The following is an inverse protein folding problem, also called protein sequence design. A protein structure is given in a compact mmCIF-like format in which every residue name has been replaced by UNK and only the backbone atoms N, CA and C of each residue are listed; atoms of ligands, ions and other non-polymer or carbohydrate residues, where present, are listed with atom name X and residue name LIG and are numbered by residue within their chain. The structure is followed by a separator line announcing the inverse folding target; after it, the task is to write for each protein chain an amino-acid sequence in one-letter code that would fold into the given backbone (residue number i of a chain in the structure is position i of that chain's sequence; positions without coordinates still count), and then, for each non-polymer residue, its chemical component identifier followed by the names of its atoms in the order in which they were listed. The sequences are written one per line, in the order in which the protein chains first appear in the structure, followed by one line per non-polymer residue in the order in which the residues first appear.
data_IF_659854195648
#
_entry.id   IF_659854195648
#
_cell.length_a   1.000
_cell.length_b   1.000
_cell.length_c   1.000
_cell.angle_alpha   90.00
_cell.angle_beta   90.00
_cell.angle_gamma   90.00
#
_symmetry.space_group_name_H-M   'P 1'
#
loop_
_entity.id
_entity.type
_entity.pdbx_description
1 polymer ?
#
# COMPACT_ATOMS: atom_id res chain seq x y z
N UNK A 1 -7.41 -9.13 -1.21
CA UNK A 1 -7.30 -8.24 -0.62
C UNK A 1 -8.02 -7.19 0.00
N UNK A 2 -8.47 -6.28 -0.76
CA UNK A 2 -9.23 -5.35 -0.53
C UNK A 2 -10.53 -5.65 -0.06
N UNK A 3 -11.43 -6.49 -0.74
CA UNK A 3 -12.57 -7.53 -0.82
C UNK A 3 -12.91 -8.01 1.07
N UNK A 4 -11.52 -8.36 1.28
CA UNK A 4 -11.31 -8.98 2.90
C UNK A 4 -11.90 -8.25 3.92
N UNK A 5 -11.49 -6.69 3.50
CA UNK A 5 -12.20 -5.21 4.17
C UNK A 5 -13.04 -4.67 3.80
N UNK A 6 -13.85 -5.34 3.00
CA UNK A 6 -15.31 -4.44 2.56
C UNK A 6 -15.15 -3.61 1.49
N UNK A 7 -13.48 -3.52 1.22
CA UNK A 7 -13.61 -2.27 0.38
C UNK A 7 -13.55 -2.75 -1.52
N UNK A 8 -14.13 -1.84 -2.59
CA UNK A 8 -14.45 -2.22 -3.37
C UNK A 8 -13.37 -1.26 -4.08
N UNK A 9 -12.71 -1.90 -5.31
CA UNK A 9 -11.43 -1.97 -6.11
C UNK A 9 -11.79 -1.36 -7.75
N UNK A 10 -11.48 -0.01 -7.70
CA UNK A 10 -12.21 0.36 -9.35
C UNK A 10 -10.69 1.27 -10.00
N UNK A 11 -10.88 0.46 -11.28
CA UNK A 11 -9.53 0.58 -12.05
C UNK A 11 -10.25 1.86 -13.15
N UNK A 12 -9.28 2.87 -13.52
CA UNK A 12 -10.11 3.69 -14.24
C UNK A 12 -8.45 4.45 -14.87
N UNK A 13 -8.37 5.23 -15.66
CA UNK A 13 -7.38 6.07 -16.03
C UNK A 13 -7.38 7.22 -15.12
N UNK A 14 -6.63 7.72 -14.41
CA UNK A 14 -6.77 8.83 -13.23
C UNK A 14 -6.02 9.61 -13.70
N UNK A 15 -6.64 11.22 -13.41
CA UNK A 15 -5.47 12.28 -14.19
C UNK A 15 -3.96 12.06 -13.40
N UNK A 16 -3.49 12.89 -14.40
CA UNK A 16 -2.09 13.73 -14.15
C UNK A 16 -1.25 12.30 -13.49
N UNK A 17 -0.29 12.36 -12.64
CA UNK A 17 0.60 11.37 -12.28
C UNK A 17 -0.21 10.14 -11.29
N UNK A 18 -1.38 10.79 -10.82
CA UNK A 18 -1.65 9.88 -9.71
C UNK A 18 -1.63 8.23 -9.99
N UNK A 19 -1.15 7.73 -8.83
CA UNK A 19 -0.99 6.39 -9.29
C UNK A 19 -2.83 5.15 -8.52
N UNK A 20 -3.17 6.15 -7.36
CA UNK A 20 -4.45 5.57 -6.98
C UNK A 20 -5.04 6.54 -5.82
N UNK A 21 -6.11 6.31 -5.22
CA UNK A 21 -6.57 7.32 -4.39
C UNK A 21 -7.81 6.54 -3.57
N UNK A 22 -7.81 7.12 -1.83
CA UNK A 22 -9.49 6.65 -1.31
C UNK A 22 -9.80 7.56 -1.45
N UNK A 23 -11.31 7.14 -1.59
CA UNK A 23 -12.57 7.84 -1.75
C UNK A 23 -13.65 7.42 -0.39
N UNK A 24 -13.75 8.10 0.02
CA UNK A 24 -14.71 8.25 1.11
C UNK A 24 -15.69 8.91 1.52
N UNK A 25 -17.17 9.04 1.67
CA UNK A 25 -18.10 10.01 1.92
C UNK A 25 -18.78 9.48 3.14
N UNK A 26 -19.63 10.48 3.57
CA UNK A 26 -19.99 10.56 5.03
C UNK A 26 -21.37 9.34 5.05
N UNK A 27 -21.97 9.16 3.90
CA UNK A 27 -22.75 8.38 3.48
C UNK A 27 -22.38 7.29 3.37
N UNK A 28 -21.62 6.82 3.35
CA UNK A 28 -20.64 5.51 2.59
C UNK A 28 -20.11 4.85 4.30
N UNK A 29 -20.34 3.11 3.88
CA UNK A 29 -20.14 2.65 5.51
C UNK A 29 -18.59 1.85 4.86
N UNK A 30 -17.98 2.01 3.62
CA UNK A 30 -17.18 1.53 3.21
C UNK A 30 -16.10 2.23 1.96
N UNK A 31 -14.94 2.83 2.40
CA UNK A 31 -14.69 3.61 1.18
C UNK A 31 -14.42 2.76 0.02
N UNK A 32 -14.45 3.25 -1.41
CA UNK A 32 -13.81 2.87 -2.97
C UNK A 32 -12.11 3.16 -2.92
N UNK A 33 -11.20 2.33 -3.34
CA UNK A 33 -9.86 2.55 -3.75
C UNK A 33 -9.95 2.76 -5.14
N UNK A 34 -9.47 3.56 -5.96
CA UNK A 34 -9.25 3.60 -7.58
C UNK A 34 -7.73 3.57 -7.48
N UNK A 35 -7.54 2.77 -8.53
CA UNK A 35 -6.10 2.62 -8.53
C UNK A 35 -5.89 2.92 -10.69
N UNK A 36 -4.98 3.55 -10.80
CA UNK A 36 -4.95 3.76 -12.31
C UNK A 36 -4.44 2.72 -13.25
N UNK A 37 -5.45 2.07 -14.10
CA UNK A 37 -5.49 1.15 -14.67
C UNK A 37 -3.88 0.91 -15.81
N UNK A 38 -3.43 1.66 -16.27
CA UNK A 38 -2.01 1.87 -17.24
C UNK A 38 -0.81 1.78 -16.29
N UNK A 39 -1.12 1.72 -14.79
CA UNK A 39 0.39 1.41 -13.74
C UNK A 39 0.62 -0.59 -14.10
N UNK A 40 2.40 -0.58 -13.65
CA UNK A 40 2.08 -2.22 -13.78
C UNK A 40 1.24 -3.00 -12.60
N UNK A 41 1.18 -4.35 -12.55
CA UNK A 41 0.60 -5.20 -11.54
C UNK A 41 1.18 -4.91 -10.13
N UNK A 42 2.57 -5.11 -10.12
CA UNK A 42 3.25 -4.92 -9.15
C UNK A 42 2.72 -3.42 -8.64
N UNK A 43 3.08 -2.53 -9.05
CA UNK A 43 2.60 -0.87 -8.66
C UNK A 43 1.04 -1.13 -7.95
N UNK A 44 0.23 -1.23 -9.10
CA UNK A 44 -1.46 -1.62 -8.93
C UNK A 44 -1.34 -2.30 -7.44
N UNK A 45 -0.68 -3.53 -6.89
CA UNK A 45 -0.90 -4.15 -5.72
C UNK A 45 -0.54 -3.29 -4.47
N UNK A 46 0.27 -2.32 -4.67
CA UNK A 46 1.14 -1.75 -3.33
C UNK A 46 0.34 -0.36 -3.51
N UNK A 47 -0.36 0.30 -4.55
CA UNK A 47 -1.24 1.37 -4.21
C UNK A 47 -2.54 0.91 -3.62
N UNK A 48 -3.11 -0.35 -4.00
CA UNK A 48 -4.32 -1.08 -3.32
C UNK A 48 -3.94 -1.50 -1.63
N UNK A 49 -2.69 -1.82 -1.53
CA UNK A 49 -2.25 -2.03 0.15
C UNK A 49 -2.26 -0.82 0.96
N UNK A 50 -1.60 0.17 0.43
CA UNK A 50 -1.08 1.59 0.37
C UNK A 50 -2.33 2.26 1.01
N UNK A 51 -3.86 1.88 0.29
CA UNK A 51 -4.69 2.95 0.42
C UNK A 51 -5.54 2.08 1.60
N UNK A 52 -5.63 0.71 1.69
CA UNK A 52 -6.31 -0.01 2.79
C UNK A 52 -5.62 0.38 4.22
N UNK A 53 -4.21 0.66 4.23
CA UNK A 53 -2.76 1.71 5.12
C UNK A 53 -3.69 2.79 5.73
N UNK A 54 -4.25 3.68 4.60
CA UNK A 54 -4.69 4.96 4.80
C UNK A 54 -6.00 5.16 5.24
N UNK A 55 -6.96 4.08 5.13
CA UNK A 55 -8.33 3.60 5.44
C UNK A 55 -8.47 2.90 6.90
N UNK A 56 -7.32 2.15 7.22
CA UNK A 56 -7.25 1.52 8.57
C UNK A 56 -6.78 2.36 9.81
N UNK A 57 -5.82 3.60 8.99
CA UNK A 57 -5.11 4.98 10.12
C UNK A 57 -6.07 5.35 10.34
N UNK A 58 -7.10 6.01 9.49
CA UNK A 58 -8.01 7.17 9.64
C UNK A 58 -9.31 6.38 10.42
N UNK A 59 -9.95 5.18 9.54
CA UNK A 59 -10.96 4.77 10.72
C UNK A 59 -11.05 4.84 12.26
N UNK A 60 -9.61 3.32 12.43
CA UNK A 60 -9.38 2.63 13.51
C UNK A 60 -7.99 3.16 14.23
N UNK A 61 -7.85 3.93 14.14
CA UNK A 61 -6.24 4.53 14.81
C UNK A 61 -6.62 6.36 15.26
N UNK A 62 -7.28 6.77 14.12
CA UNK A 62 -7.45 8.02 14.33
C UNK A 62 -9.23 7.86 15.13
N UNK A 63 -9.90 6.72 14.75
CA UNK A 63 -11.28 6.62 15.45
C UNK A 63 -12.28 7.48 14.51
N UNK A 64 -12.21 8.22 13.25
CA UNK A 64 -12.44 8.95 12.30
C UNK A 64 -14.18 8.62 11.97
N UNK A 65 -15.27 8.71 12.54
CA UNK A 65 -16.17 8.42 12.44
C UNK A 65 -17.33 8.69 11.10
N UNK A 66 -17.06 10.10 10.74
CA UNK A 66 -17.98 10.92 9.29
C UNK A 66 -16.94 11.70 8.63
N UNK A 67 -15.58 11.47 8.36
CA UNK A 67 -14.98 11.90 7.29
C UNK A 67 -15.18 11.63 6.47
N UNK A 68 -14.86 13.48 5.55
CA UNK A 68 -14.83 12.97 3.82
C UNK A 68 -13.37 13.35 3.30
N UNK A 69 -12.93 11.97 2.65
CA UNK A 69 -11.86 11.93 2.00
C UNK A 69 -11.07 11.97 0.69
N UNK A 70 -10.50 12.36 -0.48
CA UNK A 70 -10.38 12.14 -1.27
C UNK A 70 -9.11 12.64 -1.57
N UNK A 71 -8.22 11.20 -1.73
CA UNK A 71 -7.01 11.88 -1.77
C UNK A 71 -6.70 10.79 -3.02
N UNK A 72 -5.69 12.20 -3.67
CA UNK A 72 -5.13 11.65 -5.12
C UNK A 72 -3.67 11.44 -4.92
N UNK A 73 -3.19 10.62 -4.58
CA UNK A 73 -1.70 10.34 -4.80
C UNK A 73 -0.93 10.30 -6.02
N UNK A 74 -0.44 11.28 -5.98
CA UNK A 74 0.84 11.55 -7.12
C UNK A 74 2.08 10.44 -7.03
N UNK A 75 3.15 10.58 -7.96
CA UNK A 75 3.57 9.55 -7.90
C UNK A 75 5.21 10.77 -7.55
N UNK A 76 4.94 11.37 -6.99
CA UNK A 76 5.92 12.50 -6.35
C UNK A 76 5.71 12.85 -5.79
N UNK A 77 3.98 12.68 -4.79
CA UNK A 77 4.05 12.90 -3.53
C UNK A 77 4.69 12.10 -1.88
N UNK A 78 5.68 11.22 -2.80
CA UNK A 78 6.34 10.20 -1.47
C UNK A 78 7.10 11.16 -0.42
N UNK A 79 6.71 12.32 -0.07
CA UNK A 79 7.96 13.25 1.18
C UNK A 79 7.14 12.92 2.36
N UNK A 80 7.47 11.63 2.53
CA UNK A 80 7.32 11.01 3.84
C UNK A 80 7.46 11.37 4.97
N UNK A 81 7.07 12.83 5.30
CA UNK A 81 7.00 13.71 6.50
C UNK A 81 5.61 13.31 7.54
N UNK A 82 4.77 12.98 6.80
CA UNK A 82 3.31 12.71 7.49
C UNK A 82 3.41 11.51 7.82
N UNK A 83 3.35 11.63 9.21
CA UNK A 83 2.86 10.00 10.15
C UNK A 83 1.94 9.31 9.31
N UNK A 84 0.46 9.89 8.91
CA UNK A 84 -0.12 9.04 8.22
C UNK A 84 0.10 8.09 6.51
N UNK A 85 1.33 8.91 5.89
CA UNK A 85 1.73 8.24 4.61
C UNK A 85 2.72 7.20 5.25
N UNK A 86 3.88 7.73 6.25
CA UNK A 86 4.67 6.75 6.44
C UNK A 86 3.84 5.29 7.29
N UNK A 87 2.02 5.57 7.68
CA UNK A 87 1.87 4.08 8.45
C UNK A 87 1.16 3.29 6.99
N UNK A 88 0.67 4.32 6.45
CA UNK A 88 0.53 3.45 4.77
C UNK A 88 1.47 2.93 4.12
N UNK A 89 2.38 3.52 3.77
CA UNK A 89 3.74 2.78 3.39
C UNK A 89 4.17 1.45 4.74
N UNK A 90 4.20 1.39 5.82
CA UNK A 90 4.76 0.74 6.56
C UNK A 90 3.79 -0.43 6.42
N UNK A 91 2.45 -0.40 6.51
CA UNK A 91 1.28 -1.67 6.35
C UNK A 91 1.26 -1.81 5.04
N UNK A 92 1.24 -1.30 4.01
CA UNK A 92 1.31 -2.07 2.62
C UNK A 92 2.57 -2.90 2.65
N UNK A 93 3.62 -2.74 3.08
CA UNK A 93 4.80 -3.65 2.92
C UNK A 93 4.76 -4.46 3.97
N UNK A 94 4.43 -4.74 5.16
CA UNK A 94 3.80 -5.98 5.91
C UNK A 94 2.61 -6.03 5.37
N UNK A 95 1.81 -5.80 4.82
CA UNK A 95 0.89 -6.82 4.69
C UNK A 95 1.08 -7.73 3.20
N UNK A 96 2.20 -6.96 2.30
CA UNK A 96 2.34 -7.72 1.05
C UNK A 96 4.12 -8.43 1.59
N UNK A 97 4.37 -8.26 2.64
CA UNK A 97 5.99 -8.78 2.69
C UNK A 97 6.01 -9.05 3.73
N UNK A 98 5.24 -9.91 4.48
CA UNK A 98 4.99 -10.18 5.73
C UNK A 98 6.35 -10.89 6.57
N UNK A 99 6.32 -10.68 7.76
CA UNK A 99 8.07 -10.37 8.37
C UNK A 99 8.02 -11.69 8.82
N UNK A 100 7.42 -12.49 9.66
CA UNK A 100 7.17 -13.70 9.94
C UNK A 100 7.59 -14.87 8.36
N UNK A 101 6.76 -14.41 7.00
CA UNK A 101 7.82 -15.30 6.10
C UNK A 101 9.24 -14.65 5.52
N UNK A 102 9.51 -13.25 5.90
CA UNK A 102 10.66 -12.94 5.12
C UNK A 102 11.64 -13.79 6.50
N UNK A 103 11.64 -13.69 7.10
CA UNK A 103 12.15 -14.34 8.36
C UNK A 103 12.95 -15.31 8.38
N UNK A 104 12.23 -16.31 7.56
CA UNK A 104 12.31 -17.64 7.04
C UNK A 104 13.45 -17.95 6.33
N UNK A 105 13.72 -16.98 4.90
CA UNK A 105 14.76 -17.15 3.97
C UNK A 105 15.85 -16.14 4.21
N UNK A 106 16.91 -16.86 3.71
CA UNK A 106 18.22 -16.65 3.52
C UNK A 106 18.34 -15.58 2.81
N UNK A 107 17.93 -14.14 2.82
CA UNK A 107 17.80 -12.88 2.08
C UNK A 107 19.01 -12.32 1.85
N UNK A 108 20.16 -13.02 2.29
CA UNK A 108 21.43 -13.12 2.08
C UNK A 108 21.92 -12.86 0.44
N UNK A 109 21.38 -13.50 -0.20
CA UNK A 109 21.57 -14.68 -1.25
C UNK A 109 20.69 -13.35 -2.13
N UNK A 110 21.58 -12.40 -3.31
CA UNK A 110 20.62 -11.95 -3.75
C UNK A 110 20.13 -12.44 -5.08
N UNK A 111 20.00 -13.78 -5.46
CA UNK A 111 19.07 -15.07 -6.08
C UNK A 111 17.86 -14.98 -5.39
N UNK A 112 17.83 -15.41 -4.19
CA UNK A 112 16.75 -15.55 -3.26
C UNK A 112 15.78 -14.52 -3.42
N UNK A 113 16.19 -13.50 -3.08
CA UNK A 113 15.67 -11.82 -3.09
C UNK A 113 15.34 -11.70 -4.44
N UNK A 114 15.63 -11.55 -5.94
CA UNK A 114 14.63 -11.53 -6.87
C UNK A 114 13.53 -12.88 -7.17
N UNK A 115 13.75 -13.85 -6.81
CA UNK A 115 13.09 -15.33 -6.74
C UNK A 115 11.61 -14.66 -5.64
N UNK A 116 12.24 -14.55 -4.87
CA UNK A 116 10.75 -13.56 -3.77
C UNK A 116 10.39 -12.77 -3.86
N UNK A 117 10.88 -11.74 -4.38
CA UNK A 117 10.08 -10.89 -5.17
C UNK A 117 9.10 -10.86 -6.32
N UNK A 118 9.57 -12.43 -6.97
CA UNK A 118 8.41 -12.19 -8.52
C UNK A 118 7.37 -13.04 -7.38
N UNK A 119 7.57 -14.10 -6.30
CA UNK A 119 6.84 -15.11 -5.58
C UNK A 119 5.97 -13.67 -5.27
N UNK A 120 6.24 -12.74 -4.38
CA UNK A 120 5.37 -11.90 -3.60
C UNK A 120 4.74 -10.72 -4.55
N UNK A 121 5.03 -10.87 -5.37
CA UNK A 121 4.70 -9.76 -6.46
C UNK A 121 4.72 -8.74 -6.67
N UNK A 122 6.34 -8.22 -5.62
CA UNK A 122 6.49 -6.80 -5.51
C UNK A 122 7.78 -6.94 -6.41
N UNK A 123 8.53 -5.64 -6.63
CA UNK A 123 9.25 -4.89 -7.02
C UNK A 123 10.77 -5.50 -6.43
N UNK A 124 11.69 -5.46 -6.55
CA UNK A 124 12.84 -6.66 -5.92
C UNK A 124 13.28 -5.32 -5.08
N UNK A 125 13.46 -4.21 -5.20
CA UNK A 125 13.51 -2.93 -4.55
C UNK A 125 12.97 -2.84 -3.52
N UNK A 126 11.43 -2.61 -3.38
CA UNK A 126 10.44 -2.70 -2.32
C UNK A 126 10.88 -3.63 -1.05
N UNK A 127 11.24 -4.92 -2.18
CA UNK A 127 11.66 -6.72 -1.06
C UNK A 127 12.74 -5.71 -0.01
N UNK A 128 13.36 -4.90 -0.55
CA UNK A 128 15.54 -4.52 -0.17
C UNK A 128 14.90 -3.72 0.62
N UNK A 129 14.38 -2.42 0.31
CA UNK A 129 13.56 -1.54 1.32
C UNK A 129 12.87 -2.15 2.97
N UNK A 130 12.28 -2.83 2.80
CA UNK A 130 11.42 -3.95 3.61
C UNK A 130 12.41 -4.47 4.53
N UNK A 131 13.81 -5.27 4.02
CA UNK A 131 14.72 -5.49 4.98
C UNK A 131 15.28 -4.44 5.07
N UNK A 132 15.85 -3.66 4.97
CA UNK A 132 16.47 -2.72 5.90
C UNK A 132 15.48 -1.95 6.87
N UNK A 133 14.35 -1.67 6.78
CA UNK A 133 12.90 -1.70 7.64
C UNK A 133 12.95 -2.88 8.66
N UNK A 134 13.21 -3.77 8.93
CA UNK A 134 13.43 -4.68 10.11
C UNK A 134 14.79 -5.20 10.64
N UNK A 135 15.60 -4.32 10.00
CA UNK A 135 16.99 -4.40 10.81
C UNK A 135 17.17 -3.32 11.87
N UNK A 136 16.04 -2.47 12.09
CA UNK A 136 16.71 -1.05 12.35
C UNK A 136 15.09 -1.10 13.87
N UNK A 137 15.20 -2.48 13.94
CA UNK A 137 14.43 -2.50 15.62
C UNK A 137 15.50 -3.41 16.67
#
# INVERSE_FOLDING_TARGET
MAKCFGINVVYDNLPGDASGALVKTKDMDYPIILVDQSDPDVRKRFTIAHEIGHYIYNTFILELKNYEKIDYRNSKSSGGTDTEEIFANKFAAALLMPESYLKKLDLSNRSIVIEQSAILRVSAEALNYRLDSLKGY
#
